data_IF_700741265000
#
_entry.id   IF_700741265000
#
_cell.length_a   1.000
_cell.length_b   1.000
_cell.length_c   1.000
_cell.angle_alpha   90.00
_cell.angle_beta   90.00
_cell.angle_gamma   90.00
#
_symmetry.space_group_name_H-M   'P 1'
#
loop_
_entity.id
_entity.type
_entity.pdbx_description
1 polymer ?
#
# COMPACT_ATOMS: atom_id res chain seq x y z
N UNK A 1 -28.24 -25.79 -37.81
CA UNK A 1 -29.87 -25.49 -37.70
C UNK A 1 -30.23 -24.11 -37.50
N UNK A 2 -29.99 -22.99 -38.31
CA UNK A 2 -30.60 -21.53 -38.04
C UNK A 2 -31.74 -20.98 -38.81
N UNK A 3 -32.77 -21.78 -38.51
CA UNK A 3 -34.37 -21.58 -39.02
C UNK A 3 -34.51 -19.73 -39.10
N UNK A 4 -34.87 -19.45 -40.13
CA UNK A 4 -34.79 -18.00 -40.81
C UNK A 4 -36.25 -18.43 -40.34
N UNK A 5 -36.44 -17.40 -39.39
CA UNK A 5 -38.15 -17.66 -39.21
C UNK A 5 -38.45 -16.60 -40.81
N UNK A 6 -39.21 -17.55 -41.92
CA UNK A 6 -40.17 -16.88 -43.15
C UNK A 6 -41.15 -16.22 -42.49
N UNK A 7 -41.42 -14.71 -42.58
CA UNK A 7 -42.56 -14.45 -42.52
C UNK A 7 -43.54 -14.84 -43.30
N UNK A 8 -44.67 -14.88 -42.98
CA UNK A 8 -45.64 -15.48 -43.81
C UNK A 8 -45.61 -14.86 -45.17
N UNK A 9 -45.40 -14.99 -46.28
CA UNK A 9 -45.80 -14.76 -47.77
C UNK A 9 -47.49 -14.43 -47.69
N UNK A 10 -47.94 -13.26 -47.95
CA UNK A 10 -49.29 -12.65 -47.96
C UNK A 10 -49.26 -12.95 -49.78
N UNK A 11 -50.34 -14.24 -50.06
CA UNK A 11 -50.73 -14.12 -51.43
C UNK A 11 -50.48 -12.99 -52.13
N UNK A 12 -50.10 -12.96 -53.04
CA UNK A 12 -50.12 -11.62 -53.90
C UNK A 12 -51.65 -11.44 -54.74
N UNK A 13 -52.33 -12.05 -54.85
CA UNK A 13 -53.76 -12.31 -55.46
C UNK A 13 -55.01 -11.21 -54.82
N UNK A 14 -54.54 -10.67 -53.73
CA UNK A 14 -55.84 -9.74 -53.82
C UNK A 14 -55.63 -7.97 -52.88
N UNK A 15 -54.06 -7.58 -53.25
CA UNK A 15 -53.65 -6.58 -52.96
C UNK A 15 -53.91 -5.53 -54.42
N UNK A 16 -53.93 -4.56 -54.78
CA UNK A 16 -54.27 -3.80 -55.69
C UNK A 16 -52.69 -3.32 -55.85
N UNK A 17 -51.92 -3.85 -55.36
CA UNK A 17 -50.50 -3.65 -55.45
C UNK A 17 -49.30 -4.03 -54.89
N UNK A 18 -48.07 -3.93 -55.29
CA UNK A 18 -47.02 -5.00 -54.92
C UNK A 18 -45.92 -4.84 -53.81
N UNK A 19 -46.01 -5.30 -52.97
CA UNK A 19 -45.07 -5.07 -51.51
C UNK A 19 -43.56 -5.76 -51.53
N UNK A 20 -42.59 -4.82 -51.03
CA UNK A 20 -41.60 -4.59 -51.44
C UNK A 20 -40.68 -4.03 -50.35
N UNK A 21 -38.97 -3.62 -50.91
CA UNK A 21 -38.09 -2.66 -50.20
C UNK A 21 -38.66 -1.38 -49.87
N UNK A 22 -38.94 -0.69 -49.01
CA UNK A 22 -39.48 0.44 -49.40
C UNK A 22 -41.05 0.59 -49.58
N UNK A 23 -41.69 -0.60 -49.68
CA UNK A 23 -43.23 -0.90 -49.87
C UNK A 23 -43.78 -1.45 -49.14
N UNK A 24 -44.42 -0.79 -47.95
CA UNK A 24 -44.62 -1.51 -46.69
C UNK A 24 -46.09 -2.04 -47.09
N UNK A 25 -47.01 -2.90 -46.46
CA UNK A 25 -48.34 -3.40 -46.98
C UNK A 25 -49.52 -2.17 -46.61
N UNK A 26 -50.55 -2.13 -46.98
CA UNK A 26 -51.13 -0.84 -46.56
C UNK A 26 -51.99 -0.79 -45.33
N UNK A 27 -52.27 -2.21 -45.18
CA UNK A 27 -52.93 -2.61 -43.63
C UNK A 27 -51.93 -1.80 -42.36
N UNK A 28 -50.99 -2.06 -42.61
CA UNK A 28 -49.61 -1.66 -41.74
C UNK A 28 -49.31 -0.09 -42.12
N UNK A 29 -49.63 0.61 -43.11
CA UNK A 29 -49.05 1.93 -43.12
C UNK A 29 -50.01 2.90 -42.47
N UNK A 30 -48.94 3.83 -42.13
CA UNK A 30 -49.81 5.08 -40.96
C UNK A 30 -50.67 5.47 -42.20
N UNK A 31 -51.76 5.73 -41.78
CA UNK A 31 -52.80 6.67 -42.85
C UNK A 31 -52.57 8.10 -42.53
N UNK A 32 -52.64 8.64 -43.59
CA UNK A 32 -51.86 10.15 -43.73
C UNK A 32 -52.94 11.02 -42.52
N UNK A 33 -52.27 11.70 -42.12
CA UNK A 33 -52.89 12.35 -41.02
C UNK A 33 -52.94 11.85 -39.44
N UNK A 34 -52.98 11.09 -39.75
CA UNK A 34 -53.00 10.01 -38.49
C UNK A 34 -51.80 10.04 -37.11
N UNK A 35 -51.62 10.92 -36.15
CA UNK A 35 -50.87 11.10 -35.31
C UNK A 35 -50.54 9.41 -34.48
N UNK A 36 -50.27 8.75 -34.78
CA UNK A 36 -50.08 7.32 -34.26
C UNK A 36 -49.56 7.48 -32.68
N UNK A 37 -48.37 8.84 -32.27
CA UNK A 37 -48.08 9.27 -31.12
C UNK A 37 -48.84 10.18 -30.35
N UNK A 38 -50.23 10.14 -30.29
CA UNK A 38 -51.10 11.59 -29.99
C UNK A 38 -50.32 12.12 -28.91
N UNK A 39 -49.67 10.86 -27.72
CA UNK A 39 -49.26 11.98 -26.47
C UNK A 39 -47.32 12.08 -26.58
N UNK A 40 -47.18 11.85 -27.99
CA UNK A 40 -45.61 11.96 -28.09
C UNK A 40 -44.60 11.15 -26.80
N UNK A 41 -43.65 11.50 -26.57
CA UNK A 41 -42.63 11.57 -25.93
C UNK A 41 -43.22 13.28 -24.98
N UNK A 42 -43.20 13.19 -23.48
CA UNK A 42 -43.57 14.16 -22.79
C UNK A 42 -42.83 15.80 -23.58
N UNK A 43 -43.83 16.16 -23.34
CA UNK A 43 -42.40 18.04 -23.67
C UNK A 43 -41.90 18.04 -22.22
N UNK A 44 -40.44 18.27 -22.31
CA UNK A 44 -39.79 18.43 -20.81
C UNK A 44 -39.36 17.09 -20.31
N UNK A 45 -39.50 16.09 -21.05
CA UNK A 45 -38.94 14.47 -20.86
C UNK A 45 -37.42 14.15 -21.03
N UNK A 46 -36.65 14.82 -20.08
CA UNK A 46 -35.38 14.31 -19.42
C UNK A 46 -34.80 13.20 -19.65
N UNK A 47 -33.67 12.69 -20.92
CA UNK A 47 -33.49 11.25 -20.21
C UNK A 47 -33.03 11.07 -19.05
N UNK A 48 -32.92 10.05 -18.06
CA UNK A 48 -32.86 10.07 -16.86
C UNK A 48 -31.26 9.81 -17.09
N UNK A 49 -30.58 10.40 -16.87
CA UNK A 49 -28.81 10.63 -16.79
C UNK A 49 -28.66 9.51 -15.42
N UNK A 50 -28.56 8.31 -15.96
CA UNK A 50 -27.74 7.93 -14.71
C UNK A 50 -26.42 8.81 -14.19
N UNK A 51 -26.88 8.38 -12.58
CA UNK A 51 -26.19 9.07 -11.70
C UNK A 51 -24.20 8.86 -11.79
N UNK A 52 -23.53 9.63 -12.59
CA UNK A 52 -22.31 10.01 -13.05
C UNK A 52 -21.60 9.40 -12.49
N UNK A 53 -21.57 9.21 -10.79
CA UNK A 53 -20.98 8.41 -10.14
C UNK A 53 -21.21 6.91 -10.28
N UNK A 54 -22.47 6.40 -10.57
CA UNK A 54 -22.78 4.92 -10.78
C UNK A 54 -22.52 4.37 -11.73
N UNK A 55 -22.30 5.25 -12.99
CA UNK A 55 -21.82 4.88 -14.25
C UNK A 55 -20.12 4.41 -14.57
N UNK A 56 -19.75 5.63 -13.09
CA UNK A 56 -18.07 4.83 -12.81
C UNK A 56 -17.64 3.74 -12.08
N UNK A 57 -18.78 3.82 -10.86
CA UNK A 57 -18.78 2.72 -10.27
C UNK A 57 -18.61 1.19 -10.98
N UNK A 58 -19.48 1.11 -11.66
CA UNK A 58 -20.34 -0.06 -12.43
C UNK A 58 -18.90 -0.12 -13.75
N UNK A 59 -18.26 1.04 -13.87
CA UNK A 59 -17.44 0.52 -15.24
C UNK A 59 -16.12 0.09 -14.40
N UNK A 60 -15.74 0.98 -13.57
CA UNK A 60 -14.71 0.06 -12.78
C UNK A 60 -14.69 -1.31 -12.27
N UNK A 61 -16.08 -1.45 -11.65
CA UNK A 61 -15.98 -2.98 -11.20
C UNK A 61 -16.32 -3.64 -12.27
N UNK A 62 -16.47 -3.61 -13.20
CA UNK A 62 -16.45 -4.36 -14.58
C UNK A 62 -15.31 -4.32 -15.32
N UNK A 63 -14.27 -3.39 -15.52
CA UNK A 63 -13.30 -3.45 -15.73
C UNK A 63 -12.33 -4.35 -14.49
N UNK A 64 -12.27 -4.63 -13.66
CA UNK A 64 -11.93 -5.23 -12.46
C UNK A 64 -11.96 -6.50 -12.36
N UNK A 65 -13.39 -7.13 -13.02
CA UNK A 65 -13.57 -8.43 -13.11
C UNK A 65 -12.63 -8.97 -13.25
N UNK A 66 -12.40 -10.90 -13.29
CA UNK A 66 -11.53 -11.51 -13.80
C UNK A 66 -12.09 -12.29 -14.88
N UNK A 67 -11.54 -12.60 -16.16
CA UNK A 67 -11.12 -13.47 -17.16
C UNK A 67 -10.20 -14.70 -17.30
N UNK A 68 -10.75 -15.74 -17.56
CA UNK A 68 -9.26 -16.72 -18.23
C UNK A 68 -9.15 -16.22 -19.66
N UNK A 69 -8.00 -16.03 -19.88
CA UNK A 69 -7.17 -15.85 -20.96
C UNK A 69 -5.97 -16.75 -21.12
N UNK A 70 -6.04 -17.61 -22.47
CA UNK A 70 -5.08 -17.90 -22.85
C UNK A 70 -3.53 -17.20 -23.45
N UNK A 71 -2.74 -17.40 -23.28
CA UNK A 71 -1.61 -16.73 -23.72
C UNK A 71 -0.27 -17.57 -24.25
N UNK A 72 0.50 -18.05 -25.29
CA UNK A 72 1.38 -18.78 -25.18
C UNK A 72 1.35 -20.01 -24.45
N UNK A 73 0.11 -20.72 -25.11
CA UNK A 73 -0.55 -21.81 -24.40
C UNK A 73 -0.76 -22.15 -22.67
N UNK A 74 -0.25 -20.92 -21.87
CA UNK A 74 -0.44 -20.99 -20.55
C UNK A 74 -2.06 -19.91 -20.27
N UNK A 75 -2.76 -20.35 -19.57
CA UNK A 75 -4.07 -19.68 -19.13
C UNK A 75 -3.66 -19.52 -17.82
N UNK A 76 -4.27 -18.31 -17.66
CA UNK A 76 -3.67 -16.75 -16.58
C UNK A 76 -5.34 -16.27 -16.35
N UNK A 77 -5.40 -16.18 -14.92
CA UNK A 77 -7.04 -15.41 -14.77
C UNK A 77 -6.23 -14.02 -14.23
N UNK A 78 -6.93 -13.01 -15.06
CA UNK A 78 -6.55 -11.66 -14.80
C UNK A 78 -7.46 -10.60 -15.32
N UNK A 79 -7.90 -9.54 -14.90
CA UNK A 79 -8.99 -8.74 -14.64
C UNK A 79 -9.06 -8.15 -16.58
N UNK A 80 -10.23 -7.91 -16.91
CA UNK A 80 -10.68 -7.50 -18.02
C UNK A 80 -10.16 -6.20 -18.40
N UNK A 81 -9.64 -5.52 -17.40
CA UNK A 81 -9.20 -3.90 -17.98
C UNK A 81 -7.61 -4.52 -18.39
N UNK A 82 -7.20 -5.58 -17.87
CA UNK A 82 -5.66 -6.32 -18.13
C UNK A 82 -5.68 -6.37 -19.08
N UNK A 83 -6.43 -7.91 -19.82
CA UNK A 83 -7.05 -8.35 -20.77
C UNK A 83 -7.10 -7.11 -21.79
N UNK A 84 -7.58 -6.45 -21.61
CA UNK A 84 -7.95 -5.30 -23.07
C UNK A 84 -6.51 -4.38 -23.30
N UNK A 85 -5.60 -4.03 -22.23
CA UNK A 85 -4.48 -3.21 -22.07
C UNK A 85 -3.52 -4.20 -22.66
N UNK A 86 -3.23 -5.61 -22.66
CA UNK A 86 -2.84 -6.48 -23.69
C UNK A 86 -3.07 -6.04 -25.12
N UNK A 87 -4.43 -6.78 -24.45
CA UNK A 87 -5.22 -6.76 -26.64
C UNK A 87 -4.69 -5.60 -27.57
N UNK A 88 -5.06 -4.22 -26.32
CA UNK A 88 -4.79 -3.11 -27.31
C UNK A 88 -3.33 -2.64 -27.59
N UNK A 89 -2.59 -3.39 -27.02
CA UNK A 89 -0.62 -2.87 -27.35
C UNK A 89 -0.24 -3.86 -28.54
N UNK A 90 -0.59 -5.43 -28.48
CA UNK A 90 -0.61 -6.04 -29.49
C UNK A 90 -1.00 -5.57 -30.68
N UNK A 91 -2.43 -4.88 -30.74
CA UNK A 91 -2.94 -3.99 -32.21
C UNK A 91 -2.07 -2.84 -32.18
N UNK A 92 -1.72 -2.45 -31.47
CA UNK A 92 -0.69 -0.55 -31.66
C UNK A 92 0.69 -1.74 -32.13
N UNK A 93 1.11 -2.71 -32.07
CA UNK A 93 2.17 -3.29 -32.49
C UNK A 93 2.25 -3.55 -33.72
N UNK A 94 1.28 -4.26 -34.31
CA UNK A 94 0.54 -4.71 -35.49
C UNK A 94 0.30 -3.52 -36.38
N UNK A 95 0.68 -1.97 -36.19
CA UNK A 95 0.83 -1.21 -36.82
C UNK A 95 -1.05 -0.38 -37.09
N UNK A 96 -1.78 -1.16 -35.81
CA UNK A 96 -3.33 -0.09 -36.09
C UNK A 96 -2.79 1.27 -35.90
N UNK A 97 -3.10 2.29 -36.37
CA UNK A 97 -2.77 3.61 -36.03
C UNK A 97 -3.41 3.92 -35.35
N UNK A 98 -5.18 3.81 -34.84
CA UNK A 98 -5.72 4.22 -34.60
C UNK A 98 -5.56 3.38 -32.65
N UNK A 99 -5.06 2.34 -32.70
CA UNK A 99 -4.64 1.61 -31.57
C UNK A 99 -3.22 2.26 -30.93
N UNK A 100 -2.18 2.36 -31.76
CA UNK A 100 -1.12 3.11 -31.58
C UNK A 100 -1.65 4.39 -30.93
N UNK A 101 -2.60 5.20 -31.34
CA UNK A 101 -2.78 6.40 -30.56
C UNK A 101 -3.35 6.50 -29.26
N UNK A 102 -4.35 5.93 -29.40
CA UNK A 102 -4.75 5.36 -27.78
C UNK A 102 -4.04 4.45 -26.67
N UNK A 103 -3.07 4.14 -27.39
CA UNK A 103 -2.31 3.30 -26.15
C UNK A 103 -1.09 4.21 -25.86
N UNK A 104 -0.85 5.02 -27.20
CA UNK A 104 -0.19 6.44 -26.34
C UNK A 104 -0.35 7.20 -25.61
N UNK A 105 -1.52 7.52 -25.62
CA UNK A 105 -2.36 8.60 -24.90
C UNK A 105 -2.44 8.03 -23.87
N UNK A 106 -2.79 6.96 -23.32
CA UNK A 106 -3.63 6.21 -22.04
C UNK A 106 -1.41 6.05 -21.47
N UNK A 107 -0.78 5.60 -21.91
CA UNK A 107 0.59 5.91 -21.16
C UNK A 107 1.01 7.02 -20.66
N UNK A 108 1.32 8.18 -21.97
CA UNK A 108 0.99 9.75 -21.54
C UNK A 108 0.42 10.24 -20.21
N UNK A 109 -1.11 9.58 -20.63
CA UNK A 109 -1.63 10.12 -19.09
C UNK A 109 -1.34 9.38 -17.96
N UNK A 110 -0.42 8.17 -17.79
CA UNK A 110 -0.25 7.55 -16.59
C UNK A 110 0.57 7.56 -16.14
N UNK A 111 1.54 8.41 -16.90
CA UNK A 111 3.04 9.23 -16.53
C UNK A 111 2.63 10.32 -15.78
N UNK A 112 2.08 11.35 -16.47
CA UNK A 112 1.78 12.27 -16.25
C UNK A 112 0.93 12.34 -14.78
N UNK A 113 -0.02 11.82 -14.81
CA UNK A 113 -0.66 11.08 -13.34
C UNK A 113 0.60 10.69 -12.52
N UNK A 114 0.96 9.83 -12.54
CA UNK A 114 2.13 9.23 -11.35
C UNK A 114 3.13 10.26 -11.15
N UNK A 115 3.11 11.61 -12.00
CA UNK A 115 4.74 12.27 -11.44
C UNK A 115 3.16 13.47 -11.10
N UNK A 116 2.28 14.11 -11.40
CA UNK A 116 1.40 14.49 -10.60
C UNK A 116 0.74 13.93 -9.26
N UNK A 117 0.96 12.77 -8.97
CA UNK A 117 0.62 12.37 -7.70
C UNK A 117 1.72 12.05 -6.62
N UNK A 118 3.11 12.22 -7.70
CA UNK A 118 4.22 12.75 -6.37
C UNK A 118 4.64 13.69 -6.25
N UNK A 119 4.49 14.24 -7.14
CA UNK A 119 4.47 15.95 -6.40
C UNK A 119 3.55 16.90 -5.88
N UNK A 120 2.09 15.98 -6.12
CA UNK A 120 1.19 16.28 -4.85
C UNK A 120 1.65 16.06 -3.52
N UNK A 121 1.79 14.77 -3.26
CA UNK A 121 2.89 13.68 -2.12
C UNK A 121 3.63 14.97 -1.64
N UNK A 122 5.07 14.43 -2.30
CA UNK A 122 6.21 15.59 -2.11
C UNK A 122 5.64 16.76 -1.41
N UNK A 123 5.18 18.03 -2.26
CA UNK A 123 4.68 19.09 -1.85
C UNK A 123 3.80 19.16 -0.41
N UNK A 124 2.73 18.00 -0.07
CA UNK A 124 2.09 17.86 0.76
C UNK A 124 2.59 17.67 2.22
N UNK A 125 4.13 16.72 2.00
CA UNK A 125 4.66 16.28 2.71
C UNK A 125 6.16 17.88 3.13
N UNK A 126 6.56 18.54 2.26
CA UNK A 126 7.29 19.38 2.83
C UNK A 126 6.41 20.95 3.55
N UNK A 127 5.29 20.98 3.00
CA UNK A 127 4.18 22.16 3.71
C UNK A 127 3.87 21.28 5.33
N UNK A 128 4.06 20.38 5.49
CA UNK A 128 3.71 19.26 7.18
C UNK A 128 5.01 19.56 7.80
N UNK A 129 6.21 19.03 7.20
CA UNK A 129 7.45 18.93 7.60
C UNK A 129 8.24 20.29 8.30
N UNK A 130 8.08 21.78 7.13
CA UNK A 130 8.02 22.98 7.72
C UNK A 130 7.43 23.10 8.71
N UNK A 131 5.80 22.98 8.59
CA UNK A 131 5.10 23.81 9.39
C UNK A 131 5.43 23.13 10.69
N UNK A 132 5.10 22.01 10.94
CA UNK A 132 5.22 21.22 11.81
C UNK A 132 6.77 21.38 12.77
N UNK A 133 7.83 21.86 11.92
CA UNK A 133 9.24 22.41 12.88
C UNK A 133 9.01 23.84 13.68
N UNK A 134 8.36 24.45 12.68
CA UNK A 134 8.33 25.70 12.97
C UNK A 134 7.41 25.93 14.77
N UNK A 135 6.06 24.85 14.76
CA UNK A 135 4.91 24.89 15.82
C UNK A 135 6.14 23.89 16.95
N UNK A 136 7.06 23.07 16.52
CA UNK A 136 7.78 22.69 17.54
C UNK A 136 9.44 23.61 18.65
N UNK A 137 9.89 24.90 17.81
CA UNK A 137 10.03 25.40 17.72
C UNK A 137 9.31 26.91 18.50
N UNK A 138 7.85 26.68 18.49
CA UNK A 138 7.28 27.64 19.08
C UNK A 138 7.10 27.68 20.68
N UNK A 139 6.78 25.63 20.40
CA UNK A 139 6.53 25.28 21.80
C UNK A 139 7.97 25.07 22.92
N UNK A 140 8.76 25.43 21.90
CA UNK A 140 10.21 24.78 22.74
C UNK A 140 10.46 26.42 22.73
N UNK A 141 9.95 27.34 22.61
CA UNK A 141 10.29 28.91 22.78
C UNK A 141 9.67 29.50 24.20
N UNK A 142 8.29 28.94 24.47
CA UNK A 142 7.34 29.22 25.21
C UNK A 142 7.37 28.15 26.44
N UNK A 143 8.41 27.19 26.15
CA UNK A 143 8.25 26.37 27.32
C UNK A 143 7.36 25.48 27.49
N UNK A 144 6.35 25.43 26.44
CA UNK A 144 5.08 24.35 26.85
C UNK A 144 5.41 23.01 26.24
N UNK A 145 4.50 22.26 26.39
CA UNK A 145 4.76 20.96 25.95
C UNK A 145 4.03 20.44 25.03
N UNK A 146 4.67 20.01 23.82
CA UNK A 146 3.82 20.05 22.29
C UNK A 146 3.12 18.82 22.66
N UNK A 147 1.76 19.92 22.06
CA UNK A 147 0.75 18.27 21.64
C UNK A 147 1.30 17.05 20.91
N UNK A 148 0.92 15.48 21.53
CA UNK A 148 1.62 14.69 20.83
C UNK A 148 1.11 14.42 19.51
N UNK A 149 2.18 14.32 19.08
CA UNK A 149 1.97 14.35 17.04
C UNK A 149 1.93 12.56 16.96
N UNK A 150 0.94 12.39 16.32
CA UNK A 150 0.70 11.14 16.07
C UNK A 150 1.43 10.65 14.74
N UNK A 151 1.74 11.60 13.92
CA UNK A 151 3.14 11.60 12.87
C UNK A 151 3.73 12.54 13.26
N UNK A 152 5.13 12.48 13.63
CA UNK A 152 6.51 13.40 13.94
C UNK A 152 6.99 13.84 12.31
N UNK A 153 7.50 15.28 12.19
CA UNK A 153 8.36 15.16 11.64
C UNK A 153 9.26 14.78 10.80
N UNK A 154 9.50 13.95 11.56
CA UNK A 154 11.39 12.92 11.30
C UNK A 154 10.91 11.73 10.83
N UNK A 155 9.49 11.72 11.25
CA UNK A 155 9.02 10.42 10.42
C UNK A 155 8.61 10.77 8.81
N UNK A 156 8.80 11.34 8.51
CA UNK A 156 8.82 11.89 6.93
C UNK A 156 10.45 12.32 6.23
N UNK A 157 10.76 11.13 5.42
CA UNK A 157 12.13 11.03 4.55
C UNK A 157 11.68 11.52 3.56
N UNK A 158 12.96 12.39 2.83
CA UNK A 158 12.36 13.08 1.83
C UNK A 158 13.58 13.51 1.05
N UNK A 159 13.67 12.44 0.25
CA UNK A 159 15.23 12.11 -1.12
C UNK A 159 14.72 12.96 -1.91
N UNK A 160 15.36 14.55 -1.74
CA UNK A 160 15.34 15.56 -3.06
C UNK A 160 15.51 15.20 -3.81
N UNK A 161 17.25 14.34 -4.06
CA UNK A 161 17.87 13.98 -5.21
C UNK A 161 16.99 13.19 -6.04
N UNK A 162 16.59 12.43 -5.93
CA UNK A 162 15.53 11.26 -6.10
C UNK A 162 14.42 12.28 -6.92
N UNK A 163 14.06 12.84 -6.18
CA UNK A 163 12.16 13.15 -5.84
C UNK A 163 11.68 12.10 -4.86
N UNK A 164 11.79 11.24 -4.62
CA UNK A 164 11.05 10.53 -3.72
C UNK A 164 11.18 10.92 -2.20
N UNK A 165 9.41 10.36 -1.74
CA UNK A 165 9.40 10.73 -0.50
C UNK A 165 8.80 8.98 0.95
N UNK A 166 9.16 8.63 1.49
CA UNK A 166 8.67 7.83 2.79
C UNK A 166 8.20 8.05 3.47
N UNK A 167 7.69 7.31 4.56
CA UNK A 167 7.15 7.55 6.06
C UNK A 167 7.60 6.52 6.64
N UNK A 168 8.64 6.58 7.39
CA UNK A 168 9.06 5.64 8.36
C UNK A 168 8.72 5.27 9.93
N UNK A 169 8.43 4.51 10.35
CA UNK A 169 7.44 4.07 11.41
C UNK A 169 6.36 4.01 11.25
N UNK A 170 5.58 4.22 12.30
CA UNK A 170 3.96 3.65 12.81
C UNK A 170 2.94 4.77 11.97
N UNK A 171 2.12 4.23 10.80
CA UNK A 171 1.13 4.99 10.23
C UNK A 171 -0.04 5.23 11.09
N UNK A 172 0.09 4.23 12.01
CA UNK A 172 -1.29 4.16 12.98
C UNK A 172 -1.09 3.92 14.60
N UNK A 173 -2.54 4.04 15.37
CA UNK A 173 -2.17 3.95 16.97
C UNK A 173 -1.97 2.41 17.14
N UNK A 174 -2.67 1.67 16.31
CA UNK A 174 -2.33 0.14 16.75
C UNK A 174 -1.18 -0.04 16.36
N UNK A 175 -0.66 0.26 15.02
CA UNK A 175 0.73 -0.42 14.35
C UNK A 175 1.45 0.26 15.44
N UNK A 176 1.62 1.59 15.98
CA UNK A 176 2.49 2.33 17.33
C UNK A 176 2.42 0.79 18.34
N UNK A 177 1.48 0.65 19.50
CA UNK A 177 0.71 0.14 20.05
C UNK A 177 1.62 -1.25 19.90
N UNK A 178 1.33 -1.89 18.52
CA UNK A 178 2.08 -3.34 18.15
C UNK A 178 3.51 -2.99 18.06
N UNK A 179 4.12 -1.78 17.56
CA UNK A 179 5.75 -1.50 17.62
C UNK A 179 6.37 -2.18 18.60
N UNK A 180 5.37 -0.59 19.77
CA UNK A 180 5.99 -1.20 21.15
C UNK A 180 5.84 -2.15 21.83
N UNK A 181 4.64 -3.52 21.55
CA UNK A 181 4.83 -4.63 22.11
C UNK A 181 5.91 -5.37 21.53
N UNK A 182 6.15 -5.11 20.24
CA UNK A 182 7.36 -5.99 19.51
C UNK A 182 8.40 -5.44 20.28
N UNK A 183 8.87 -4.29 19.87
CA UNK A 183 9.90 -3.78 20.85
C UNK A 183 10.11 -4.29 22.29
N UNK A 184 9.25 -4.31 23.75
CA UNK A 184 9.24 -4.70 25.11
C UNK A 184 9.77 -6.47 25.41
N UNK A 185 8.93 -6.81 23.87
CA UNK A 185 9.02 -8.13 23.74
C UNK A 185 10.55 -9.15 23.01
N UNK A 186 11.05 -8.21 22.43
CA UNK A 186 12.50 -8.11 22.42
C UNK A 186 13.53 -7.89 23.38
N UNK A 187 12.93 -6.51 23.58
CA UNK A 187 13.99 -6.49 24.98
C UNK A 187 13.97 -7.44 26.16
N UNK A 188 12.74 -7.87 26.22
CA UNK A 188 12.66 -8.61 27.80
C UNK A 188 13.45 -9.96 27.35
N UNK A 189 13.25 -10.68 25.61
CA UNK A 189 14.40 -11.50 25.17
C UNK A 189 15.74 -11.58 25.76
N UNK A 190 16.16 -10.22 25.17
CA UNK A 190 17.57 -9.61 25.17
C UNK A 190 18.07 -9.76 26.56
N UNK A 191 17.42 -9.51 27.36
CA UNK A 191 17.48 -8.92 28.75
C UNK A 191 17.77 -10.48 29.48
N UNK A 192 16.76 -11.18 28.96
CA UNK A 192 16.89 -12.87 29.73
C UNK A 192 18.42 -13.51 29.05
N UNK A 193 18.20 -13.27 27.81
CA UNK A 193 19.83 -13.95 27.30
C UNK A 193 20.77 -13.37 27.97
N UNK A 194 20.87 -11.72 28.22
CA UNK A 194 22.15 -11.45 28.91
C UNK A 194 22.35 -11.72 30.37
N UNK A 195 20.93 -11.76 30.96
CA UNK A 195 21.15 -12.35 32.32
C UNK A 195 21.80 -13.95 32.41
N UNK A 196 21.24 -14.81 31.42
CA UNK A 196 21.78 -16.01 31.31
C UNK A 196 23.67 -15.75 30.82
N UNK A 197 23.97 -15.35 30.34
CA UNK A 197 25.57 -14.65 29.90
C UNK A 197 26.37 -14.54 31.35
N UNK A 198 25.66 -13.60 32.31
CA UNK A 198 26.29 -12.75 32.96
C UNK A 198 26.28 -14.29 34.24
N UNK A 199 25.20 -15.07 34.53
CA UNK A 199 25.34 -16.28 35.60
C UNK A 199 26.59 -16.44 35.13
N UNK A 200 26.62 -17.24 33.96
CA UNK A 200 27.71 -18.35 33.45
C UNK A 200 29.32 -17.68 33.44
N UNK A 201 29.42 -16.12 33.06
CA UNK A 201 30.68 -15.57 33.55
C UNK A 201 30.92 -15.70 34.95
N UNK A 202 29.61 -15.55 35.66
CA UNK A 202 29.99 -15.92 37.29
C UNK A 202 30.15 -17.14 37.59
N UNK A 203 29.65 -18.12 36.95
CA UNK A 203 30.33 -19.38 37.62
C UNK A 203 31.43 -19.40 36.62
N UNK A 204 32.14 -19.11 35.60
CA UNK A 204 33.18 -19.33 35.24
C UNK A 204 34.27 -19.04 35.59
N UNK A 205 33.83 -17.38 36.40
CA UNK A 205 34.99 -16.80 36.90
C UNK A 205 35.10 -17.13 38.36
N UNK A 206 34.07 -17.81 38.88
CA UNK A 206 34.11 -18.59 40.57
C UNK A 206 35.21 -19.58 40.39
N UNK A 207 34.89 -20.38 39.37
CA UNK A 207 35.78 -21.75 38.74
C UNK A 207 37.19 -21.72 38.65
N UNK A 208 36.97 -20.63 37.87
CA UNK A 208 38.59 -20.46 37.03
C UNK A 208 39.45 -19.89 38.42
N UNK A 209 38.96 -19.41 39.26
CA UNK A 209 39.41 -18.30 40.71
C UNK A 209 39.56 -19.73 41.59
N UNK A 210 39.19 -20.79 41.58
CA UNK A 210 39.42 -22.19 42.53
C UNK A 210 39.83 -23.11 41.93
N UNK A 211 40.47 -23.44 40.17
CA UNK A 211 40.91 -24.14 39.59
C UNK A 211 42.89 -24.40 39.86
N UNK A 212 43.06 -25.22 40.00
CA UNK A 212 44.55 -25.29 40.43
C UNK A 212 45.00 -25.83 38.60
N UNK A 213 44.47 -26.99 38.10
CA UNK A 213 45.44 -27.16 37.12
C UNK A 213 45.14 -26.41 35.64
N UNK A 214 46.81 -25.72 35.20
CA UNK A 214 47.09 -24.83 34.11
C UNK A 214 45.87 -25.34 33.08
N UNK A 215 45.93 -26.63 32.14
CA UNK A 215 44.79 -26.63 31.24
C UNK A 215 43.73 -26.00 31.22
N UNK A 216 43.01 -26.53 32.51
CA UNK A 216 41.20 -26.13 32.69
C UNK A 216 41.32 -24.56 33.04
N UNK A 217 42.33 -23.83 33.25
CA UNK A 217 42.32 -22.49 33.90
C UNK A 217 42.10 -21.87 32.55
N UNK A 218 43.26 -22.42 31.39
CA UNK A 218 43.47 -21.82 30.26
C UNK A 218 42.09 -21.74 29.24
N UNK A 219 41.47 -23.25 29.62
CA UNK A 219 40.06 -23.44 29.06
C UNK A 219 38.84 -22.48 29.34
N UNK A 220 39.03 -22.16 31.00
CA UNK A 220 37.96 -21.78 31.45
C UNK A 220 38.12 -19.52 31.36
N UNK A 221 39.20 -19.34 31.08
CA UNK A 221 39.77 -18.02 30.48
C UNK A 221 39.56 -17.57 29.45
N UNK A 222 39.28 -18.50 28.46
CA UNK A 222 38.96 -18.64 27.48
C UNK A 222 37.31 -18.45 27.02
N UNK A 223 36.53 -19.29 28.11
CA UNK A 223 35.28 -18.91 28.36
C UNK A 223 35.06 -17.69 28.83
N UNK A 224 35.34 -17.73 29.55
CA UNK A 224 35.31 -15.83 30.00
C UNK A 224 35.34 -14.85 28.88
N UNK A 225 37.07 -15.13 28.77
CA UNK A 225 36.99 -13.71 27.17
C UNK A 225 35.77 -13.75 26.01
N UNK A 226 35.28 -14.87 25.86
CA UNK A 226 34.32 -15.17 24.89
C UNK A 226 32.81 -14.72 25.62
N UNK A 227 32.54 -14.55 26.88
CA UNK A 227 31.21 -14.19 27.03
C UNK A 227 31.18 -12.50 27.02
N UNK A 228 32.70 -12.22 28.15
CA UNK A 228 32.48 -10.97 28.19
C UNK A 228 32.62 -9.87 26.30
N UNK A 229 33.44 -10.71 25.60
CA UNK A 229 33.40 -10.57 24.26
C UNK A 229 31.99 -10.51 23.66
N UNK A 230 30.92 -11.21 23.78
CA UNK A 230 29.34 -11.78 23.85
C UNK A 230 29.12 -10.19 24.64
N UNK A 231 28.87 -10.28 25.58
CA UNK A 231 28.16 -9.49 26.46
C UNK A 231 28.58 -7.64 25.94
N UNK A 232 29.42 -7.37 25.55
CA UNK A 232 30.21 -6.07 24.70
C UNK A 232 29.35 -6.08 23.25
N UNK A 233 29.32 -7.36 22.78
CA UNK A 233 28.66 -7.33 21.16
C UNK A 233 27.02 -6.33 21.86
N UNK A 234 26.22 -7.55 22.64
CA UNK A 234 24.93 -7.00 22.62
C UNK A 234 24.88 -5.73 23.00
N UNK A 235 25.73 -4.90 24.22
CA UNK A 235 25.84 -3.42 24.61
C UNK A 235 25.81 -3.17 23.23
N UNK A 236 27.16 -3.04 22.32
CA UNK A 236 27.01 -2.27 21.36
C UNK A 236 25.72 -2.16 19.66
N UNK A 237 25.07 -3.39 20.04
CA UNK A 237 24.10 -3.49 19.54
C UNK A 237 22.78 -3.11 19.41
N UNK A 238 22.43 -3.00 21.13
CA UNK A 238 21.37 -2.17 21.63
C UNK A 238 21.82 -0.74 21.58
N UNK A 239 22.73 -0.55 21.59
CA UNK A 239 22.64 0.88 21.85
C UNK A 239 22.78 1.49 20.10
N UNK A 240 22.90 0.77 19.33
CA UNK A 240 23.19 1.23 17.58
C UNK A 240 21.56 0.82 17.83
N UNK A 241 20.39 0.02 17.99
CA UNK A 241 19.04 -0.55 17.93
C UNK A 241 18.12 0.93 18.75
N UNK A 242 18.89 0.83 19.44
CA UNK A 242 17.98 2.68 20.44
C UNK A 242 18.35 3.76 19.71
N UNK A 243 19.37 3.97 19.04
CA UNK A 243 19.71 5.61 18.39
C UNK A 243 18.56 5.19 17.01
N UNK A 244 18.65 4.22 16.49
CA UNK A 244 17.57 3.91 15.08
C UNK A 244 16.20 4.03 15.79
N UNK A 245 15.96 4.09 16.84
CA UNK A 245 14.63 3.78 17.22
C UNK A 245 14.28 5.47 18.44
N UNK A 246 15.33 6.17 18.48
CA UNK A 246 14.97 8.06 19.12
C UNK A 246 14.35 8.03 18.22
N UNK A 247 14.26 8.30 16.69
CA UNK A 247 13.25 9.75 16.11
C UNK A 247 12.06 9.29 15.97
N UNK A 248 11.66 8.05 16.57
CA UNK A 248 10.22 7.82 16.82
C UNK A 248 9.68 8.14 17.71
N UNK A 249 10.25 8.57 18.67
CA UNK A 249 9.62 8.71 20.34
C UNK A 249 8.84 8.08 21.26
N UNK A 250 8.39 6.78 20.16
CA UNK A 250 7.22 6.17 20.75
C UNK A 250 7.71 5.23 21.94
N UNK A 251 8.76 4.73 22.16
CA UNK A 251 9.35 3.68 23.04
C UNK A 251 10.25 4.93 23.92
N UNK A 252 9.84 4.82 24.97
CA UNK A 252 10.99 5.26 26.33
C UNK A 252 12.29 4.99 25.77
N UNK A 253 13.28 5.44 25.19
CA UNK A 253 14.43 5.08 24.99
C UNK A 253 15.26 4.47 26.15
N UNK A 254 15.00 3.41 26.87
CA UNK A 254 15.56 3.17 27.98
C UNK A 254 16.32 1.84 27.55
N UNK A 255 17.93 1.78 27.97
CA UNK A 255 18.43 0.90 27.88
C UNK A 255 18.05 -0.21 28.06
N UNK A 256 18.62 -1.17 27.11
CA UNK A 256 18.17 -2.13 27.06
C UNK A 256 18.63 -3.48 28.12
N UNK A 257 19.62 -2.33 28.31
CA UNK A 257 20.70 -3.04 30.19
C UNK A 257 19.95 -2.11 30.80
N UNK A 258 19.24 -2.57 31.90
CA UNK A 258 19.40 -1.41 33.43
C UNK A 258 20.72 -1.56 33.77
N UNK A 259 21.55 -0.92 33.80
CA UNK A 259 22.91 -0.33 34.48
C UNK A 259 21.99 -0.46 36.43
N UNK A 260 22.07 -1.92 36.76
CA UNK A 260 22.02 -2.23 37.85
C UNK A 260 23.62 -1.59 38.79
N UNK A 261 23.48 -0.09 39.23
CA UNK A 261 24.42 0.45 39.96
C UNK A 261 24.47 -0.63 41.16
N UNK A 262 25.77 -1.07 41.31
CA UNK A 262 26.11 -2.17 42.62
C UNK A 262 25.44 -1.28 43.64
N UNK A 263 24.92 -1.82 44.28
CA UNK A 263 23.90 -1.58 45.52
C UNK A 263 25.40 -1.48 46.47
N UNK A 264 25.20 -0.15 46.30
CA UNK A 264 25.96 0.62 47.50
C UNK A 264 25.44 0.46 49.06
N UNK A 265 25.52 -0.45 49.43
CA UNK A 265 25.52 -1.56 50.54
C UNK A 265 26.51 -0.97 51.47
N UNK A 266 26.58 0.34 51.90
CA UNK A 266 27.08 1.36 53.22
C UNK A 266 26.39 0.35 54.21
N UNK A 267 26.45 -0.66 54.92
CA UNK A 267 26.55 -0.78 55.91
C UNK A 267 27.67 0.07 56.75
N UNK A 268 26.96 1.30 57.51
CA UNK A 268 27.82 1.73 58.46
C UNK A 268 27.25 2.72 59.27
N UNK A 269 26.58 3.06 60.36
CA UNK A 269 25.87 3.89 60.85
C UNK A 269 24.69 3.68 62.17
#
# INVERSE_FOLDING_TARGET
>A
MTGTKQLPAIPAETLPYEVGYRKPPVQHQFGNGQKINRKGRPKGSKNKQPKFNELVEITLEEAGRDIVVTEGGQRAEISRWRAFMRRLYSDALMGKSHASRLYAGLVTNAALEKDRRHEEGFKHVIEFKLGAEKRLEEYKKRGIEPPKFFLHPDQFVLDIRNDTWWIEGPLSEQERDESIAFYEERRNECQRLLKFIQDRLSESERAHSNETDPKLRKRLQRDIDQDRSSIATFKRRSEELLEALKPWGFVETRPLLDEQKPSTDTGQG
#
